data_IF_479671558386
#
_entry.id   IF_479671558386
#
_cell.length_a   1.000
_cell.length_b   1.000
_cell.length_c   1.000
_cell.angle_alpha   90.00
_cell.angle_beta   90.00
_cell.angle_gamma   90.00
#
_symmetry.space_group_name_H-M   'P 1'
#
loop_
_entity.id
_entity.type
_entity.pdbx_description
1 polymer ?
#
# COMPACT_ATOMS: atom_id res chain seq x y z
N UNK A 1 -8.59 8.18 7.38
CA UNK A 1 -7.19 9.85 6.89
C UNK A 1 -8.36 9.83 6.06
N UNK A 2 -8.64 11.12 5.53
CA UNK A 2 -9.86 11.28 4.07
C UNK A 2 -9.01 11.23 3.18
N UNK A 3 -8.92 10.87 2.05
CA UNK A 3 -8.33 10.55 0.46
C UNK A 3 -6.88 9.71 0.71
N UNK A 4 -5.89 9.99 -0.09
CA UNK A 4 -4.34 9.53 0.06
C UNK A 4 -3.46 9.67 1.38
N UNK A 5 -4.34 10.24 2.51
CA UNK A 5 -3.47 10.21 3.61
C UNK A 5 -3.02 9.28 4.31
N UNK A 6 -1.84 9.29 4.83
CA UNK A 6 -1.14 8.62 5.66
C UNK A 6 -1.78 8.45 7.22
N UNK A 7 -1.85 7.58 8.16
CA UNK A 7 -2.53 7.46 9.28
C UNK A 7 -1.08 7.52 9.77
N UNK A 8 -0.77 8.26 11.24
CA UNK A 8 0.50 8.08 11.86
C UNK A 8 -0.06 7.89 12.98
N UNK A 9 0.85 6.88 13.76
CA UNK A 9 0.76 5.99 14.85
C UNK A 9 -0.08 6.53 16.23
N UNK A 10 0.05 8.13 16.35
CA UNK A 10 -0.75 9.05 16.89
C UNK A 10 -2.11 8.63 16.55
N UNK A 11 -2.37 8.58 15.38
CA UNK A 11 -4.38 8.92 14.84
C UNK A 11 -3.99 10.15 14.20
N UNK A 12 -3.22 10.94 13.78
CA UNK A 12 -3.00 12.13 13.11
C UNK A 12 -2.78 11.82 11.35
N UNK A 13 -3.12 12.30 10.83
CA UNK A 13 -3.60 12.10 9.36
C UNK A 13 -2.53 13.22 8.75
N UNK A 14 -1.65 12.85 7.81
CA UNK A 14 -0.65 13.69 7.14
C UNK A 14 -0.33 13.01 6.05
N UNK A 15 0.77 13.34 4.74
CA UNK A 15 1.74 13.07 3.98
C UNK A 15 3.00 13.23 3.91
N UNK A 16 3.40 13.27 5.02
CA UNK A 16 5.45 13.38 5.70
C UNK A 16 5.14 11.84 5.94
N UNK A 17 6.76 12.16 5.61
CA UNK A 17 7.41 10.17 6.18
C UNK A 17 7.28 10.31 7.88
N UNK A 18 6.75 11.31 8.25
CA UNK A 18 6.38 11.13 9.81
C UNK A 18 5.18 10.24 10.11
N UNK A 19 4.56 10.45 8.99
CA UNK A 19 2.78 9.91 8.83
C UNK A 19 2.91 8.66 7.86
N UNK A 20 3.41 8.57 7.41
CA UNK A 20 3.89 7.04 6.24
C UNK A 20 4.86 6.23 6.33
N UNK A 21 5.62 6.62 7.71
CA UNK A 21 6.89 5.89 8.22
C UNK A 21 6.40 4.66 9.01
N UNK A 22 7.59 4.25 10.40
CA UNK A 22 7.28 3.43 11.38
C UNK A 22 5.86 3.86 12.12
N UNK A 23 5.22 2.80 12.14
CA UNK A 23 4.27 3.14 12.61
C UNK A 23 2.58 4.02 11.92
N UNK A 24 2.56 4.17 10.45
CA UNK A 24 1.53 4.08 10.04
C UNK A 24 0.50 3.20 10.35
N UNK A 25 -0.46 3.82 10.05
CA UNK A 25 -1.75 2.66 10.72
C UNK A 25 -2.89 2.57 9.37
N UNK A 26 -2.05 1.23 8.37
CA UNK A 26 -2.98 1.15 7.26
C UNK A 26 -4.73 0.83 7.30
N UNK A 27 -4.92 0.50 8.27
CA UNK A 27 -6.93 0.33 8.39
C UNK A 27 -7.24 1.86 8.02
N UNK A 28 -6.57 3.24 8.72
CA UNK A 28 -6.87 4.14 8.75
C UNK A 28 -6.24 5.16 7.81
N UNK A 29 -5.24 4.84 7.04
CA UNK A 29 -4.19 5.76 6.25
C UNK A 29 -3.61 4.72 5.41
N UNK A 30 -3.15 5.67 3.92
CA UNK A 30 -2.41 5.16 2.79
C UNK A 30 -0.40 5.04 3.31
N UNK A 31 -0.20 3.86 3.95
CA UNK A 31 0.82 3.96 4.38
C UNK A 31 1.82 3.59 2.51
N UNK A 32 3.24 3.97 2.59
CA UNK A 32 4.36 3.57 1.50
C UNK A 32 5.06 3.14 1.97
N UNK A 33 5.17 2.76 3.45
CA UNK A 33 6.65 2.93 3.66
C UNK A 33 6.70 1.34 3.81
N UNK A 34 5.80 0.02 3.14
CA UNK A 34 5.89 -1.68 3.59
C UNK A 34 6.48 -1.75 2.49
N UNK A 35 7.94 -1.73 2.22
CA UNK A 35 8.71 -2.63 1.02
C UNK A 35 7.82 -3.90 0.95
N UNK A 36 7.17 -4.00 -0.32
CA UNK A 36 6.42 -5.36 -0.83
C UNK A 36 5.12 -5.38 -0.32
N UNK A 37 4.37 -4.72 0.00
CA UNK A 37 3.10 -4.90 0.01
C UNK A 37 2.30 -3.64 -0.43
N UNK A 38 0.95 -3.97 -0.56
CA UNK A 38 0.45 -3.38 -1.64
C UNK A 38 -1.60 -3.68 -1.00
N UNK A 39 -2.47 -2.59 -1.64
CA UNK A 39 -3.75 -2.82 -1.31
C UNK A 39 -4.25 -1.96 -0.11
N UNK A 40 -5.57 -1.49 -0.17
CA UNK A 40 -6.06 -0.76 0.60
C UNK A 40 -4.92 -0.68 2.02
N UNK A 41 -4.89 0.92 2.25
CA UNK A 41 -3.88 1.21 3.32
C UNK A 41 -2.38 0.93 3.06
N UNK A 42 -1.65 0.21 1.86
CA UNK A 42 -0.42 -0.33 1.65
C UNK A 42 -0.50 0.74 0.62
N UNK A 43 -1.15 1.01 -0.09
CA UNK A 43 -0.87 1.71 -1.34
C UNK A 43 -0.60 0.84 -2.83
N UNK A 44 0.31 1.13 -3.50
CA UNK A 44 0.55 0.96 -5.15
C UNK A 44 1.77 0.19 -5.22
N UNK A 45 1.87 -0.90 -5.50
CA UNK A 45 3.42 -1.29 -5.92
C UNK A 45 3.86 -0.41 -6.60
N UNK A 46 5.52 -0.09 -5.82
CA UNK A 46 6.07 0.45 -6.81
C UNK A 46 6.82 -0.21 -8.23
N UNK A 47 7.23 0.37 -8.84
CA UNK A 47 8.06 0.42 -10.55
C UNK A 47 6.76 -1.00 -11.21
N UNK A 48 5.57 -0.48 -11.09
CA UNK A 48 4.72 -0.86 -12.09
C UNK A 48 4.30 -2.44 -11.54
N UNK A 49 4.76 -3.02 -10.52
CA UNK A 49 4.69 -4.30 -9.99
C UNK A 49 2.98 -5.22 -9.77
N UNK A 50 2.98 -6.23 -9.51
CA UNK A 50 1.31 -6.54 -9.64
C UNK A 50 1.48 -6.77 -8.26
N UNK A 51 0.14 -6.08 -7.64
CA UNK A 51 -0.13 -6.20 -6.60
C UNK A 51 -0.89 -7.76 -6.29
N UNK A 52 -0.65 -8.62 -5.94
CA UNK A 52 -1.22 -10.06 -5.50
C UNK A 52 -2.39 -9.94 -4.78
N UNK A 53 -3.65 -11.16 -4.74
CA UNK A 53 -4.78 -11.18 -4.02
C UNK A 53 -4.60 -11.07 -2.42
N UNK A 54 -3.08 -11.27 -2.10
CA UNK A 54 -2.74 -11.26 -0.65
C UNK A 54 -2.14 -10.10 -0.05
N UNK A 55 -1.93 -8.99 -0.95
CA UNK A 55 -1.83 -7.23 -0.80
C UNK A 55 -0.07 -7.47 -0.47
N UNK A 56 0.70 -8.32 -1.77
CA UNK A 56 2.01 -8.65 -1.72
C UNK A 56 2.43 -7.95 -3.25
N UNK A 57 3.47 -6.89 -3.66
CA UNK A 57 4.39 -6.53 -4.30
C UNK A 57 4.90 -7.69 -5.19
N UNK A 58 4.70 -8.15 -6.29
CA UNK A 58 5.87 -8.72 -7.29
C UNK A 58 5.24 -8.87 -8.39
N UNK A 59 6.23 -9.42 -9.49
CA UNK A 59 6.56 -8.88 -11.10
C UNK A 59 6.14 -10.97 -11.46
N UNK A 60 5.90 -11.85 -10.15
CA UNK A 60 5.50 -13.02 -11.39
C UNK A 60 4.14 -13.43 -11.25
N UNK A 61 3.83 -14.57 -12.23
CA UNK A 61 3.02 -14.73 -12.57
C UNK A 61 1.86 -14.98 -11.00
N UNK A 62 2.28 -15.26 -10.01
CA UNK A 62 1.28 -15.53 -8.55
C UNK A 62 0.85 -14.10 -8.14
N UNK A 63 1.49 -12.98 -8.58
CA UNK A 63 1.34 -11.53 -8.01
C UNK A 63 -0.20 -11.47 -9.48
N UNK A 64 0.69 -11.19 -10.69
CA UNK A 64 -0.26 -11.25 -11.26
C UNK A 64 -1.17 -11.30 -12.08
N UNK A 65 -1.37 -13.10 -11.93
CA UNK A 65 -2.33 -13.95 -11.95
C UNK A 65 -3.69 -13.15 -11.34
N UNK A 66 -3.77 -14.88 -11.20
CA UNK A 66 -5.85 -14.37 -10.84
C UNK A 66 -5.57 -14.09 -9.08
N UNK A 67 -6.57 -12.80 -9.12
CA UNK A 67 -6.61 -12.40 -7.95
C UNK A 67 -5.62 -10.82 -7.92
N UNK A 68 -4.73 -10.99 -9.19
CA UNK A 68 -4.13 -9.32 -8.70
C UNK A 68 -4.86 -7.98 -8.71
N UNK A 69 -4.82 -6.99 -7.90
CA UNK A 69 -5.28 -6.14 -7.32
C UNK A 69 -5.67 -4.91 -8.13
N UNK A 70 -5.82 -4.95 -9.52
CA UNK A 70 -5.30 -3.12 -10.41
C UNK A 70 -5.42 -2.37 -9.96
N UNK A 71 -6.36 -1.92 -8.86
CA UNK A 71 -6.47 -0.67 -8.39
C UNK A 71 -4.98 -0.56 -7.75
N UNK A 72 -4.18 -1.60 -6.84
CA UNK A 72 -2.89 -1.15 -6.49
C UNK A 72 -1.72 -1.47 -6.82
N UNK A 73 -2.00 -2.24 -8.45
CA UNK A 73 -0.57 -2.87 -8.88
C UNK A 73 -1.35 -2.98 -10.30
N UNK A 74 -0.19 -3.33 -11.47
CA UNK A 74 -0.43 -3.69 -13.03
C UNK A 74 -0.61 -5.11 -12.35
N UNK A 75 -2.02 -5.36 -13.54
CA UNK A 75 -2.90 -6.68 -13.60
C UNK A 75 -2.95 -6.75 -15.33
#
# INVERSE_FOLDING_TARGET
>A
CPGSNCCSKWGYCGVSSEYCDSGCQPNYGYCTNFEGTCGKGYGICPDSKCCSKWGYCGSSSEYCGDGCQPEYGQC
#
